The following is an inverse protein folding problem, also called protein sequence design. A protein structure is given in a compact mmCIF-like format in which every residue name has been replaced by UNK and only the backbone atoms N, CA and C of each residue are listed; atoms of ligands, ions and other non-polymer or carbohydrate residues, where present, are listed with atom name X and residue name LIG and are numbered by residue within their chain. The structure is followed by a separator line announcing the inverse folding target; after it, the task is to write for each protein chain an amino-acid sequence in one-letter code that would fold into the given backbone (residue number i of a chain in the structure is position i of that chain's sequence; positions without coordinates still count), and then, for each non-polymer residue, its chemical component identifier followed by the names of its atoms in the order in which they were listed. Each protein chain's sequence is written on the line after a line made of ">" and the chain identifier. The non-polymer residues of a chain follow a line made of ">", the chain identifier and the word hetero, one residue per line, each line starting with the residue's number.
data_IF_620328608937
#
_entry.id   IF_620328608937
#
_cell.length_a   1.000
_cell.length_b   1.000
_cell.length_c   1.000
_cell.angle_alpha   90.00
_cell.angle_beta   90.00
_cell.angle_gamma   90.00
#
_symmetry.space_group_name_H-M   'P 1'
#
loop_
_entity.id
_entity.type
_entity.pdbx_description
1 polymer ?
#
# COMPACT_ATOMS: atom_id res chain seq x y z
N UNK A 1 -98.09 40.00 11.03
CA UNK A 1 -97.64 39.52 9.63
C UNK A 1 -95.91 39.11 10.30
N UNK A 2 -95.52 38.01 9.68
CA UNK A 2 -94.18 37.40 10.34
C UNK A 2 -93.21 37.46 9.66
N UNK A 3 -92.36 37.82 10.49
CA UNK A 3 -90.70 37.26 10.85
C UNK A 3 -89.99 37.29 8.95
N UNK A 4 -89.15 38.58 8.71
CA UNK A 4 -87.89 37.57 7.82
C UNK A 4 -86.61 37.81 8.50
N UNK A 5 -85.89 37.18 8.57
CA UNK A 5 -84.42 36.58 9.71
C UNK A 5 -83.55 36.01 8.47
N UNK A 6 -82.40 36.99 7.80
CA UNK A 6 -81.33 36.96 8.21
C UNK A 6 -80.84 35.68 7.60
N UNK A 7 -80.25 35.61 6.28
CA UNK A 7 -79.42 34.71 5.54
C UNK A 7 -78.31 35.15 4.88
N UNK A 8 -76.94 35.93 5.55
CA UNK A 8 -75.96 36.51 5.44
C UNK A 8 -74.88 35.73 6.34
N UNK A 9 -73.44 34.92 6.07
CA UNK A 9 -73.09 34.33 4.12
C UNK A 9 -71.54 33.99 5.00
N UNK A 10 -71.58 32.41 4.87
CA UNK A 10 -70.12 32.06 5.39
C UNK A 10 -69.00 31.94 4.63
N UNK A 11 -68.93 32.46 2.89
CA UNK A 11 -68.03 32.02 2.05
C UNK A 11 -67.38 33.11 2.44
N UNK A 12 -67.05 33.84 2.47
CA UNK A 12 -65.72 34.64 3.01
C UNK A 12 -64.42 34.14 4.01
N UNK A 13 -64.70 33.11 5.07
CA UNK A 13 -64.02 32.50 6.23
C UNK A 13 -63.29 31.14 5.16
N UNK A 14 -63.88 30.44 4.51
CA UNK A 14 -63.32 29.46 4.05
C UNK A 14 -62.53 29.45 2.94
N UNK A 15 -62.76 30.82 2.10
CA UNK A 15 -61.79 31.32 1.09
C UNK A 15 -60.45 32.06 1.69
N UNK A 16 -60.61 32.67 3.00
CA UNK A 16 -59.03 33.18 3.77
C UNK A 16 -58.38 32.04 4.57
N UNK A 17 -58.93 30.40 4.58
CA UNK A 17 -58.15 29.53 5.21
C UNK A 17 -57.41 28.75 4.35
N UNK A 18 -57.50 28.52 2.89
CA UNK A 18 -57.21 27.84 1.78
C UNK A 18 -56.06 28.51 1.69
N UNK A 19 -55.85 29.48 1.71
CA UNK A 19 -54.71 30.44 1.22
C UNK A 19 -53.78 30.75 1.90
N UNK A 20 -54.11 30.97 3.35
CA UNK A 20 -53.09 30.51 4.35
C UNK A 20 -52.61 29.40 4.29
N UNK A 21 -52.82 28.00 4.25
CA UNK A 21 -52.70 26.67 4.53
C UNK A 21 -51.72 26.53 2.90
N UNK A 22 -52.33 26.90 1.74
CA UNK A 22 -51.12 27.01 0.52
C UNK A 22 -49.73 27.61 1.17
N UNK A 23 -49.48 28.54 1.21
CA UNK A 23 -49.00 29.39 1.50
C UNK A 23 -47.88 29.08 3.10
N UNK A 24 -48.18 28.42 3.44
CA UNK A 24 -47.57 27.36 4.81
C UNK A 24 -47.45 26.04 4.18
N UNK A 25 -47.87 25.22 2.84
CA UNK A 25 -47.25 24.40 1.99
C UNK A 25 -46.14 24.31 1.21
N UNK A 26 -46.14 25.78 0.91
CA UNK A 26 -45.02 26.05 -0.18
C UNK A 26 -43.79 26.79 0.51
N UNK A 27 -43.87 26.82 1.63
CA UNK A 27 -42.63 27.04 2.50
C UNK A 27 -42.07 26.30 2.93
N UNK A 28 -42.83 25.23 3.78
CA UNK A 28 -42.28 23.88 4.36
C UNK A 28 -42.25 23.05 3.05
N UNK A 29 -42.67 22.67 1.93
CA UNK A 29 -41.78 22.49 0.94
C UNK A 29 -40.56 23.17 0.30
N UNK A 30 -40.22 24.50 0.81
CA UNK A 30 -39.03 25.22 0.38
C UNK A 30 -38.10 24.66 1.27
N UNK A 31 -38.49 24.54 2.85
CA UNK A 31 -37.41 24.09 3.73
C UNK A 31 -36.98 23.02 3.56
N UNK A 32 -38.17 21.67 3.57
CA UNK A 32 -37.58 20.44 3.05
C UNK A 32 -36.67 20.38 1.69
N UNK A 33 -36.83 21.01 0.36
CA UNK A 33 -35.55 21.01 -0.01
C UNK A 33 -34.34 21.34 0.02
N UNK A 34 -34.28 22.90 0.52
CA UNK A 34 -33.43 23.61 2.06
C UNK A 34 -31.94 22.32 2.23
N UNK A 35 -33.23 22.00 3.58
CA UNK A 35 -32.68 20.37 4.23
C UNK A 35 -31.98 19.42 3.17
N UNK A 36 -32.80 18.86 2.51
CA UNK A 36 -32.08 17.88 1.35
C UNK A 36 -30.80 18.30 0.72
N UNK A 37 -30.85 19.84 -0.05
CA UNK A 37 -29.33 20.06 -0.30
C UNK A 37 -28.75 19.79 0.55
N UNK A 38 -28.76 20.28 1.74
CA UNK A 38 -27.62 20.64 2.78
C UNK A 38 -27.14 19.17 3.42
N UNK A 39 -28.11 18.07 3.29
CA UNK A 39 -27.85 16.58 3.68
C UNK A 39 -27.11 16.32 2.63
N UNK A 40 -27.45 16.64 0.82
CA UNK A 40 -26.40 15.85 0.15
C UNK A 40 -25.36 16.47 -0.23
N UNK A 41 -24.53 17.89 0.69
CA UNK A 41 -24.02 19.00 0.77
C UNK A 41 -23.13 18.19 1.40
N UNK A 42 -23.56 18.00 2.82
CA UNK A 42 -22.57 17.34 3.83
C UNK A 42 -21.71 15.83 3.34
N UNK A 43 -22.84 14.84 2.96
CA UNK A 43 -22.23 13.70 2.22
C UNK A 43 -21.13 13.95 0.93
N UNK A 44 -21.40 14.99 0.33
CA UNK A 44 -20.10 15.36 -0.97
C UNK A 44 -19.05 15.70 -0.16
N UNK A 45 -19.18 16.33 1.25
CA UNK A 45 -18.22 17.04 2.07
C UNK A 45 -17.68 15.87 2.58
N UNK A 46 -17.88 14.79 3.54
CA UNK A 46 -17.68 13.50 3.89
C UNK A 46 -16.70 12.74 2.71
N UNK A 47 -17.46 12.37 1.45
CA UNK A 47 -16.73 12.06 0.51
C UNK A 47 -15.55 12.61 -0.17
N UNK A 48 -15.60 13.94 -0.10
CA UNK A 48 -14.21 14.77 -0.36
C UNK A 48 -13.11 14.91 0.77
N UNK A 49 -12.99 14.69 1.87
CA UNK A 49 -12.35 14.35 2.77
C UNK A 49 -11.72 13.03 2.81
N UNK A 50 -12.50 11.76 2.74
CA UNK A 50 -11.93 10.41 2.76
C UNK A 50 -10.78 10.52 1.34
N UNK A 51 -11.51 11.43 -0.08
CA UNK A 51 -10.53 11.51 -1.69
C UNK A 51 -9.44 12.20 -0.57
N UNK A 52 -9.05 13.18 -0.18
CA UNK A 52 -8.34 14.28 0.15
C UNK A 52 -7.22 13.21 0.96
N UNK A 53 -7.69 12.76 1.72
CA UNK A 53 -6.88 11.81 2.72
C UNK A 53 -5.56 11.23 2.18
N UNK A 54 -6.83 9.84 1.29
CA UNK A 54 -5.67 8.89 0.20
C UNK A 54 -4.93 9.88 -0.45
N UNK A 55 -5.31 10.80 -1.50
CA UNK A 55 -4.45 11.60 -1.97
C UNK A 55 -2.96 12.14 -1.18
N UNK A 56 -3.15 12.73 0.05
CA UNK A 56 -2.04 13.00 0.83
C UNK A 56 -1.64 12.04 1.16
N UNK A 57 -1.62 10.71 1.41
CA UNK A 57 -1.31 9.21 1.87
C UNK A 57 -0.39 8.80 0.31
N UNK A 58 -0.81 9.42 -0.44
CA UNK A 58 -0.37 8.93 -1.96
C UNK A 58 1.01 9.73 -1.92
N UNK A 59 0.27 11.13 -2.33
CA UNK A 59 1.06 11.91 -1.83
C UNK A 59 2.75 12.56 -1.31
N UNK A 60 2.45 11.62 0.23
CA UNK A 60 3.45 11.78 1.02
C UNK A 60 4.62 10.46 0.73
N UNK A 61 3.69 9.14 0.36
CA UNK A 61 4.54 8.03 -0.20
C UNK A 61 5.22 8.30 -1.40
N UNK A 62 4.94 9.16 -2.15
CA UNK A 62 5.48 9.53 -3.45
C UNK A 62 6.97 10.19 -3.11
N UNK A 63 6.73 11.12 -2.33
CA UNK A 63 8.44 11.76 -1.49
C UNK A 63 8.59 11.16 -0.69
N UNK A 64 8.20 10.26 -0.63
CA UNK A 64 9.97 9.31 0.20
C UNK A 64 10.66 8.28 -0.25
N UNK A 65 10.19 8.47 -1.31
CA UNK A 65 10.63 7.41 -2.63
C UNK A 65 11.20 8.22 -3.72
N UNK A 66 11.06 9.48 -3.63
CA UNK A 66 11.35 10.96 -4.69
C UNK A 66 12.87 11.19 -4.21
N UNK A 67 13.74 11.77 -5.07
CA UNK A 67 15.04 12.39 -4.97
C UNK A 67 14.53 14.04 -4.62
N UNK A 68 15.11 14.81 -4.54
CA UNK A 68 14.91 15.83 -3.91
C UNK A 68 14.83 16.80 -4.73
N UNK A 69 14.91 16.71 -6.07
CA UNK A 69 15.39 17.16 -7.24
C UNK A 69 14.26 16.90 -8.41
N UNK A 70 12.85 16.04 -8.21
CA UNK A 70 11.92 15.86 -9.39
C UNK A 70 11.20 16.54 -9.00
N UNK A 71 11.37 17.64 -10.21
CA UNK A 71 9.91 18.59 -10.75
C UNK A 71 8.69 18.22 -10.57
N UNK A 72 8.37 16.93 -10.92
CA UNK A 72 7.16 16.36 -10.54
C UNK A 72 6.91 16.40 -9.24
N UNK A 73 7.68 15.84 -8.04
CA UNK A 73 7.23 16.00 -6.37
C UNK A 73 7.27 17.36 -5.89
N UNK A 74 7.72 18.00 -6.36
CA UNK A 74 7.51 19.63 -6.19
C UNK A 74 6.02 20.16 -6.67
N UNK A 75 5.62 19.91 -8.37
CA UNK A 75 4.70 19.78 -8.55
C UNK A 75 3.47 19.60 -7.90
N UNK A 76 3.39 18.24 -7.21
CA UNK A 76 2.48 17.54 -6.44
C UNK A 76 2.73 18.36 -5.17
N UNK A 77 3.46 18.83 -4.21
CA UNK A 77 3.29 19.80 -3.19
C UNK A 77 2.85 20.38 -3.58
N UNK A 78 2.94 21.51 -4.17
CA UNK A 78 2.19 22.78 -4.44
C UNK A 78 1.20 22.74 -4.69
N UNK A 79 0.79 21.66 -5.83
CA UNK A 79 -1.31 21.12 -5.59
C UNK A 79 -1.67 21.15 -4.32
N UNK A 80 -1.06 20.11 -3.36
CA UNK A 80 -1.44 19.57 -1.89
C UNK A 80 -1.43 20.91 -1.36
N UNK A 81 -0.61 21.65 -1.19
CA UNK A 81 -0.71 23.25 -0.55
C UNK A 81 -1.82 23.59 -0.64
N UNK A 82 -2.24 23.80 -2.33
CA UNK A 82 -3.51 24.43 -2.86
C UNK A 82 -4.77 23.91 -2.63
N UNK A 83 -4.80 22.42 -2.61
CA UNK A 83 -5.84 21.43 -1.69
C UNK A 83 -6.20 21.99 -0.15
N UNK A 84 -5.32 21.99 0.49
CA UNK A 84 -4.92 22.28 2.03
C UNK A 84 -5.62 23.84 1.52
N UNK A 85 -5.34 24.92 1.45
CA UNK A 85 -6.01 26.13 1.17
C UNK A 85 -7.63 25.86 1.09
N UNK A 86 -7.66 25.30 0.11
CA UNK A 86 -9.30 24.87 -0.26
C UNK A 86 -10.60 24.14 0.54
N UNK A 87 -9.76 23.12 1.19
CA UNK A 87 -10.21 22.55 2.36
C UNK A 87 -10.41 23.29 3.56
N UNK A 88 -9.28 24.29 3.82
CA UNK A 88 -9.19 25.23 5.23
C UNK A 88 -10.43 25.96 4.90
N UNK A 89 -10.67 26.35 3.22
CA UNK A 89 -11.78 27.52 3.22
C UNK A 89 -13.04 26.91 3.13
N UNK A 90 -13.40 25.35 3.26
CA UNK A 90 -14.61 24.68 3.58
C UNK A 90 -15.00 24.65 4.98
N UNK A 91 -14.14 24.53 6.20
CA UNK A 91 -14.37 25.29 7.42
C UNK A 91 -14.90 26.30 7.88
N UNK A 92 -14.99 27.32 6.92
CA UNK A 92 -15.34 28.59 7.17
C UNK A 92 -17.06 28.92 6.91
N UNK A 93 -17.70 28.91 8.33
CA UNK A 93 -19.16 28.61 8.79
C UNK A 93 -19.62 29.97 7.58
N UNK A 94 -19.05 31.27 7.14
CA UNK A 94 -19.27 32.31 7.01
C UNK A 94 -20.32 32.00 5.37
N UNK A 95 -20.18 31.00 4.96
CA UNK A 95 -19.99 30.52 2.92
C UNK A 95 -21.60 30.33 3.32
N UNK A 96 -21.92 30.98 2.24
CA UNK A 96 -23.08 30.37 1.38
C UNK A 96 -23.26 28.92 0.80
N UNK A 97 -24.38 28.12 0.47
CA UNK A 97 -24.20 27.15 -0.07
C UNK A 97 -23.74 26.81 -1.44
N UNK A 98 -23.99 27.72 -2.29
CA UNK A 98 -23.38 27.91 -3.64
C UNK A 98 -21.97 28.06 -3.79
N UNK A 99 -21.53 29.16 -2.89
CA UNK A 99 -19.59 28.99 -2.26
C UNK A 99 -19.10 28.01 -1.81
N UNK A 100 -19.74 26.61 -1.00
CA UNK A 100 -19.53 25.52 -0.91
C UNK A 100 -19.77 24.67 -1.61
N UNK A 101 -20.51 24.58 -2.37
CA UNK A 101 -20.93 23.75 -3.50
C UNK A 101 -19.74 23.87 -4.74
N UNK A 102 -18.98 25.38 -4.76
CA UNK A 102 -17.91 25.22 -5.45
C UNK A 102 -16.53 25.18 -5.59
N UNK A 103 -16.38 25.47 -3.99
CA UNK A 103 -15.21 24.89 -3.21
C UNK A 103 -15.01 23.34 -3.25
N UNK A 104 -16.11 22.58 -3.36
CA UNK A 104 -16.09 21.30 -3.16
C UNK A 104 -15.93 20.56 -4.17
N UNK A 105 -16.71 21.05 -5.79
CA UNK A 105 -16.09 21.37 -7.13
C UNK A 105 -14.71 20.87 -6.96
N UNK A 106 -14.22 22.52 -6.75
CA UNK A 106 -12.42 22.47 -7.05
C UNK A 106 -11.92 21.62 -5.91
N UNK A 107 -11.86 21.14 -5.25
CA UNK A 107 -11.29 20.54 -4.78
C UNK A 107 -11.39 18.98 -4.89
N UNK A 108 -12.47 18.66 -5.32
CA UNK A 108 -12.34 17.53 -6.11
C UNK A 108 -11.55 17.26 -7.67
N UNK A 109 -12.00 18.22 -8.67
CA UNK A 109 -11.13 18.97 -9.65
C UNK A 109 -9.80 18.58 -9.00
N UNK A 110 -9.26 18.98 -7.89
CA UNK A 110 -7.72 19.06 -7.27
C UNK A 110 -7.33 17.77 -7.10
N UNK A 111 -8.08 16.82 -6.27
CA UNK A 111 -7.91 15.33 -6.14
C UNK A 111 -7.69 14.45 -7.01
N UNK A 112 -8.76 15.09 -8.19
CA UNK A 112 -8.35 13.96 -9.53
C UNK A 112 -6.95 14.39 -10.26
N UNK A 113 -6.44 16.02 -10.35
CA UNK A 113 -5.15 16.53 -11.11
C UNK A 113 -4.13 15.61 -10.13
N UNK A 114 -4.03 15.81 -8.88
CA UNK A 114 -2.58 15.20 -7.68
C UNK A 114 -2.94 13.93 -8.32
N UNK A 115 -3.93 13.21 -8.25
CA UNK A 115 -4.03 11.55 -8.96
C UNK A 115 -3.32 11.40 -9.75
N UNK A 116 -3.98 11.88 -10.98
CA UNK A 116 -3.30 11.95 -12.29
C UNK A 116 -1.55 12.12 -12.39
N UNK A 117 -0.87 13.14 -11.34
CA UNK A 117 0.09 13.37 -11.56
C UNK A 117 1.06 12.34 -10.53
N UNK A 118 0.58 11.87 -9.73
CA UNK A 118 1.05 10.69 -8.66
C UNK A 118 1.01 9.68 -9.67
N UNK A 119 -0.05 8.94 -10.52
CA UNK A 119 -0.07 8.08 -11.37
C UNK A 119 1.07 8.11 -12.74
N UNK A 120 1.05 9.20 -13.10
CA UNK A 120 1.98 9.54 -13.92
C UNK A 120 3.30 8.85 -13.85
N UNK A 121 3.35 7.84 -14.69
CA UNK A 121 5.04 7.44 -14.76
C UNK A 121 5.93 8.13 -14.97
N UNK A 122 6.88 8.42 -14.12
CA UNK A 122 8.20 9.11 -14.35
C UNK A 122 9.12 8.89 -15.55
N UNK A 123 9.08 9.12 -17.06
CA UNK A 123 9.53 9.05 -17.76
C UNK A 123 10.92 9.04 -17.62
N UNK A 124 11.63 9.71 -17.36
CA UNK A 124 13.23 9.58 -16.71
C UNK A 124 13.06 7.94 -16.54
N UNK A 125 14.06 7.57 -17.96
CA UNK A 125 14.72 6.31 -17.67
C UNK A 125 15.94 6.38 -16.19
N UNK A 126 15.30 5.11 -15.58
CA UNK A 126 15.81 5.48 -13.79
C UNK A 126 17.45 4.81 -14.58
N UNK A 127 18.11 5.39 -13.79
CA UNK A 127 19.87 5.84 -14.39
C UNK A 127 20.37 4.12 -14.33
N UNK A 128 19.49 2.87 -13.18
CA UNK A 128 19.93 1.70 -13.11
C UNK A 128 19.70 1.13 -14.64
N UNK A 129 18.68 1.67 -15.40
CA UNK A 129 18.41 0.99 -16.59
C UNK A 129 19.31 1.38 -17.38
N UNK A 130 19.92 2.47 -17.51
CA UNK A 130 21.46 3.22 -18.80
C UNK A 130 22.43 2.17 -18.00
N UNK A 131 22.66 1.38 -16.93
CA UNK A 131 24.18 0.83 -16.74
C UNK A 131 23.50 -0.44 -17.40
N UNK A 132 24.85 -1.29 -17.84
CA UNK A 132 25.20 -2.64 -19.00
C UNK A 132 24.49 -3.62 -17.55
N UNK A 133 24.01 -4.83 -18.68
CA UNK A 133 23.60 -5.57 -17.75
C UNK A 133 24.37 -6.24 -16.51
N UNK A 134 25.59 -6.21 -17.20
CA UNK A 134 26.77 -7.34 -16.19
C UNK A 134 26.91 -6.05 -14.94
N UNK A 135 26.80 -4.92 -15.20
CA UNK A 135 26.79 -3.89 -13.92
C UNK A 135 25.90 -4.36 -12.80
N UNK A 136 24.46 -4.25 -13.50
CA UNK A 136 23.77 -4.56 -12.29
C UNK A 136 23.49 -6.53 -11.72
N UNK A 137 23.96 -7.04 -12.40
CA UNK A 137 24.31 -8.60 -12.20
C UNK A 137 25.47 -8.72 -11.09
N UNK A 138 26.90 -8.07 -11.33
CA UNK A 138 27.90 -8.43 -10.97
C UNK A 138 28.19 -7.42 -9.89
N UNK A 139 28.01 -6.32 -9.87
CA UNK A 139 28.09 -5.36 -8.95
C UNK A 139 26.98 -4.70 -7.73
N UNK A 140 25.93 -4.69 -8.99
CA UNK A 140 24.96 -3.86 -7.53
C UNK A 140 23.98 -5.11 -7.01
N UNK A 141 23.22 -6.24 -7.94
CA UNK A 141 22.68 -7.11 -7.42
C UNK A 141 23.14 -7.69 -6.14
N UNK A 142 24.36 -8.13 -6.16
CA UNK A 142 25.13 -8.89 -4.83
C UNK A 142 24.48 -7.89 -3.57
N UNK A 143 24.76 -6.74 -3.16
CA UNK A 143 24.35 -5.45 -2.37
C UNK A 143 23.13 -4.92 -2.31
N UNK A 144 22.62 -5.26 -2.89
CA UNK A 144 20.51 -4.90 -3.03
C UNK A 144 19.64 -6.40 -2.24
N UNK A 145 20.55 -7.20 -2.03
CA UNK A 145 19.78 -8.57 -1.34
C UNK A 145 18.53 -8.95 -2.60
N UNK A 146 18.39 -10.41 -2.28
CA UNK A 146 17.07 -10.50 -3.16
C UNK A 146 15.61 -9.99 -3.00
N UNK A 147 15.70 -9.72 -1.85
CA UNK A 147 14.28 -9.31 -1.15
C UNK A 147 14.19 -7.97 -1.97
N UNK A 148 15.01 -6.85 -1.36
CA UNK A 148 15.01 -5.45 -2.27
C UNK A 148 14.74 -5.63 -3.47
N UNK A 149 15.58 -6.57 -4.83
CA UNK A 149 15.90 -6.54 -5.92
C UNK A 149 13.67 -7.31 -6.28
N UNK A 150 13.41 -7.73 -5.71
CA UNK A 150 11.99 -8.42 -6.02
C UNK A 150 10.75 -7.63 -5.30
N UNK A 151 10.89 -7.16 -4.34
CA UNK A 151 10.35 -6.30 -3.15
C UNK A 151 10.56 -4.65 -4.08
N UNK A 152 11.04 -4.21 -4.03
CA UNK A 152 10.90 -3.27 -4.28
C UNK A 152 11.44 -2.58 -6.17
N UNK A 153 12.50 -2.87 -6.55
CA UNK A 153 13.03 -2.93 -7.87
C UNK A 153 12.18 -3.58 -8.80
N UNK A 154 11.88 -4.45 -9.10
CA UNK A 154 10.86 -5.59 -9.71
C UNK A 154 9.68 -4.39 -9.93
N UNK A 155 9.06 -3.94 -9.11
CA UNK A 155 8.27 -3.01 -8.73
C UNK A 155 8.37 -1.66 -9.20
N UNK A 156 8.99 -1.36 -9.36
CA UNK A 156 9.45 0.37 -9.87
C UNK A 156 9.53 0.44 -11.50
N UNK A 157 9.85 -0.64 -12.16
CA UNK A 157 9.90 -0.86 -13.81
C UNK A 157 10.23 -1.91 -14.01
N UNK A 158 9.66 -2.50 -15.65
CA UNK A 158 9.32 -3.88 -15.67
C UNK A 158 10.33 -3.98 -16.75
N UNK A 159 11.49 -3.61 -17.20
CA UNK A 159 12.77 -3.62 -17.21
C UNK A 159 13.78 -4.73 -16.06
N UNK A 160 13.56 -3.70 -15.17
CA UNK A 160 13.67 -4.08 -13.42
C UNK A 160 13.33 -5.49 -13.07
N UNK A 161 12.22 -5.79 -12.94
CA UNK A 161 11.08 -6.97 -13.12
C UNK A 161 11.90 -7.88 -13.89
N UNK A 162 12.36 -7.85 -15.34
CA UNK A 162 12.77 -9.21 -15.87
C UNK A 162 14.57 -9.42 -15.67
N UNK A 163 14.88 -7.92 -14.69
CA UNK A 163 16.77 -8.19 -14.65
C UNK A 163 16.00 -8.88 -13.09
N UNK A 164 15.36 -8.90 -12.02
CA UNK A 164 14.94 -9.46 -10.90
C UNK A 164 14.83 -10.94 -10.56
N UNK A 165 14.76 -11.37 -11.86
CA UNK A 165 14.52 -12.64 -12.13
C UNK A 165 15.44 -13.11 -13.08
N UNK A 166 16.33 -13.31 -13.16
CA UNK A 166 17.24 -13.49 -14.04
C UNK A 166 18.53 -14.68 -12.68
N UNK A 167 18.92 -15.95 -12.93
CA UNK A 167 19.56 -16.40 -11.44
C UNK A 167 20.87 -15.69 -11.29
N UNK A 168 21.63 -15.11 -12.27
CA UNK A 168 22.71 -14.33 -11.98
C UNK A 168 22.51 -12.83 -11.45
N UNK A 169 21.13 -12.57 -11.00
CA UNK A 169 21.29 -11.48 -10.07
C UNK A 169 21.27 -11.97 -8.47
N UNK A 170 20.83 -13.36 -8.48
CA UNK A 170 20.72 -13.57 -7.04
C UNK A 170 22.26 -14.27 -6.55
N UNK A 171 23.46 -13.69 -6.70
CA UNK A 171 24.22 -14.50 -6.09
C UNK A 171 24.33 -13.95 -4.45
N UNK A 172 23.78 -13.48 -3.96
CA UNK A 172 23.28 -13.00 -2.58
C UNK A 172 21.97 -13.28 -2.25
N UNK A 173 21.72 -13.96 -1.27
CA UNK A 173 20.31 -14.26 -0.76
C UNK A 173 20.33 -13.84 0.19
N UNK A 174 19.64 -12.14 0.59
CA UNK A 174 18.81 -11.33 1.78
C UNK A 174 17.66 -11.54 2.01
N UNK A 175 17.96 -12.48 2.99
CA UNK A 175 16.30 -12.52 3.73
C UNK A 175 15.98 -12.23 5.11
N UNK A 176 16.50 -10.60 5.32
CA UNK A 176 16.18 -9.75 6.31
C UNK A 176 15.16 -8.90 6.58
N UNK A 177 14.03 -8.78 7.83
CA UNK A 177 13.66 -7.78 7.68
C UNK A 177 14.20 -6.69 8.33
N UNK A 178 13.85 -5.62 7.30
CA UNK A 178 14.21 -3.77 7.00
C UNK A 178 13.95 -2.55 7.88
N UNK A 179 13.03 -3.45 8.41
CA UNK A 179 12.84 -2.36 9.76
C UNK A 179 12.89 -2.75 10.82
N UNK A 180 13.33 -1.59 11.94
CA UNK A 180 13.57 -2.36 13.41
C UNK A 180 11.86 -1.59 13.80
N UNK A 181 11.24 -1.61 13.62
CA UNK A 181 9.44 -1.00 13.39
C UNK A 181 8.90 -2.49 13.14
N UNK A 182 9.54 -3.65 12.38
CA UNK A 182 8.08 -4.59 11.99
C UNK A 182 9.15 -5.23 12.65
N UNK A 183 8.21 -6.49 13.27
CA UNK A 183 8.02 -7.76 14.43
C UNK A 183 9.20 -8.22 13.21
N UNK A 184 10.71 -8.70 13.90
CA UNK A 184 11.64 -9.64 13.70
C UNK A 184 11.23 -10.65 14.09
N UNK A 185 9.63 -11.03 14.40
CA UNK A 185 9.44 -12.58 14.61
C UNK A 185 7.69 -12.48 14.11
N UNK A 186 7.99 -11.97 12.90
CA UNK A 186 7.14 -12.16 12.04
C UNK A 186 7.62 -13.39 10.90
N UNK A 187 7.38 -14.50 10.46
CA UNK A 187 7.62 -15.46 10.05
C UNK A 187 7.51 -15.61 9.09
N UNK A 188 8.29 -15.53 7.98
CA UNK A 188 8.26 -15.47 6.44
C UNK A 188 8.08 -16.83 5.75
N UNK A 189 6.68 -16.85 5.88
CA UNK A 189 5.53 -17.99 5.22
C UNK A 189 5.78 -18.24 3.68
N UNK A 190 6.50 -19.15 3.14
CA UNK A 190 6.85 -19.52 1.96
C UNK A 190 5.86 -20.18 1.26
N UNK A 191 4.87 -20.25 0.69
CA UNK A 191 4.22 -21.63 -0.80
C UNK A 191 5.50 -22.70 -0.76
N UNK A 192 4.77 -23.77 -1.20
CA UNK A 192 5.46 -24.58 -2.38
C UNK A 192 5.51 -23.89 -3.45
N UNK A 193 4.37 -23.32 -3.90
CA UNK A 193 4.36 -22.78 -5.18
C UNK A 193 4.90 -21.17 -5.16
N UNK A 194 5.90 -20.76 -4.37
CA UNK A 194 6.80 -19.51 -4.44
C UNK A 194 8.10 -20.35 -4.45
N UNK A 195 8.40 -21.04 -3.53
CA UNK A 195 9.62 -22.41 -3.53
C UNK A 195 10.11 -22.59 -4.93
N UNK A 196 9.24 -23.47 -5.71
CA UNK A 196 9.44 -23.65 -6.47
C UNK A 196 9.13 -22.59 -7.79
N UNK A 197 8.85 -21.29 -7.74
CA UNK A 197 8.94 -20.03 -8.60
C UNK A 197 10.57 -19.54 -8.80
N UNK A 198 11.16 -19.94 -7.30
CA UNK A 198 12.26 -19.05 -7.26
C UNK A 198 13.65 -20.11 -7.42
N UNK A 199 13.37 -21.50 -7.58
CA UNK A 199 14.28 -22.98 -7.57
C UNK A 199 15.42 -22.51 -7.98
N UNK A 200 15.08 -21.80 -9.15
CA UNK A 200 16.01 -22.27 -10.68
C UNK A 200 16.79 -20.42 -10.48
N UNK A 201 16.09 -19.57 -9.76
CA UNK A 201 16.73 -18.59 -9.66
C UNK A 201 18.20 -18.41 -8.65
N UNK A 202 17.72 -19.45 -7.33
CA UNK A 202 18.91 -19.56 -6.04
C UNK A 202 19.83 -20.66 -6.48
N UNK A 203 19.84 -21.41 -7.51
CA UNK A 203 20.84 -22.50 -7.87
C UNK A 203 22.21 -22.13 -7.92
N UNK A 204 21.96 -20.58 -8.27
CA UNK A 204 23.59 -19.97 -8.14
C UNK A 204 24.10 -19.53 -7.45
N UNK A 205 23.07 -19.13 -6.18
CA UNK A 205 23.38 -18.16 -5.09
C UNK A 205 24.93 -18.94 -4.26
N UNK A 206 25.30 -18.63 -4.11
CA UNK A 206 26.75 -18.47 -3.29
C UNK A 206 26.77 -17.14 -2.03
N UNK A 207 26.06 -16.26 -1.54
CA UNK A 207 26.29 -15.86 -0.10
C UNK A 207 24.94 -15.91 0.00
N UNK A 208 23.98 -16.55 1.56
CA UNK A 208 22.94 -16.62 2.15
C UNK A 208 22.96 -15.60 3.67
N UNK A 209 22.46 -14.80 3.78
CA UNK A 209 22.01 -14.05 5.03
C UNK A 209 20.55 -14.01 5.21
N UNK A 210 20.31 -14.28 6.23
CA UNK A 210 18.82 -15.12 6.72
C UNK A 210 18.53 -14.59 8.37
N UNK A 211 17.31 -13.88 8.48
CA UNK A 211 17.51 -12.71 9.66
C UNK A 211 15.57 -12.92 9.99
N UNK A 212 15.36 -14.20 10.05
CA UNK A 212 14.20 -14.31 10.60
C UNK A 212 14.43 -16.30 10.79
N UNK A 213 12.91 -16.52 11.26
CA UNK A 213 13.08 -17.39 12.11
C UNK A 213 12.64 -19.02 11.02
N UNK A 214 13.17 -19.76 11.30
CA UNK A 214 13.64 -20.75 10.10
C UNK A 214 12.29 -21.37 10.40
N UNK A 215 11.87 -21.54 8.95
CA UNK A 215 10.21 -22.30 8.20
C UNK A 215 10.73 -23.08 7.35
N UNK A 216 9.74 -24.31 7.37
CA UNK A 216 10.56 -25.32 5.99
C UNK A 216 10.82 -24.66 4.66
N UNK A 217 9.81 -23.74 3.95
CA UNK A 217 9.66 -23.06 3.12
C UNK A 217 10.77 -22.62 2.51
N UNK A 218 11.72 -21.65 3.73
CA UNK A 218 12.42 -21.31 3.72
C UNK A 218 13.90 -22.15 3.68
N UNK A 219 13.96 -23.09 4.68
CA UNK A 219 14.88 -24.38 4.31
C UNK A 219 15.00 -24.97 3.11
N UNK A 220 13.95 -25.10 2.53
CA UNK A 220 13.93 -25.86 1.47
C UNK A 220 14.34 -24.76 0.24
N UNK A 221 14.35 -23.71 0.65
CA UNK A 221 14.80 -22.28 -0.72
C UNK A 221 16.22 -22.16 -0.65
N UNK A 222 16.93 -22.59 1.07
CA UNK A 222 18.52 -22.53 1.20
C UNK A 222 18.79 -23.78 0.91
N UNK A 223 18.19 -25.29 0.32
CA UNK A 223 18.72 -26.23 0.16
C UNK A 223 18.41 -26.10 -1.53
N UNK A 224 17.78 -25.55 -2.69
CA UNK A 224 18.12 -25.08 -3.84
C UNK A 224 19.43 -24.68 -4.07
N UNK A 225 20.34 -24.15 -3.28
CA UNK A 225 21.17 -23.56 -3.40
C UNK A 225 22.94 -24.27 -3.04
N UNK A 226 22.33 -25.74 -2.69
CA UNK A 226 23.61 -26.60 -2.15
C UNK A 226 24.50 -27.09 -3.05
N UNK A 227 24.53 -26.44 -4.63
CA UNK A 227 25.47 -26.68 -5.28
C UNK A 227 26.26 -25.92 -5.61
N UNK A 228 25.96 -24.39 -5.26
CA UNK A 228 26.49 -22.85 -5.47
C UNK A 228 26.79 -22.56 -3.60
N UNK A 229 26.06 -22.88 -2.76
CA UNK A 229 26.33 -21.99 -1.38
C UNK A 229 27.40 -22.24 -0.55
N UNK A 230 28.49 -21.41 -0.42
CA UNK A 230 29.97 -20.88 0.00
C UNK A 230 29.96 -20.52 1.41
N UNK A 231 28.89 -19.22 1.49
CA UNK A 231 28.53 -18.45 2.57
C UNK A 231 27.51 -18.75 3.19
N UNK A 232 27.01 -19.04 4.40
CA UNK A 232 25.76 -19.21 5.08
C UNK A 232 25.68 -18.41 6.54
N UNK A 233 24.76 -16.90 6.34
CA UNK A 233 24.54 -16.17 7.88
C UNK A 233 23.41 -16.47 8.00
N UNK A 234 22.86 -17.24 9.44
CA UNK A 234 21.15 -17.59 9.36
C UNK A 234 21.20 -17.30 11.03
N UNK A 235 20.06 -15.78 11.73
CA UNK A 235 19.59 -15.92 12.95
C UNK A 235 18.32 -15.73 12.87
N UNK A 236 17.87 -15.57 14.10
CA UNK A 236 16.51 -15.48 14.64
C UNK A 236 16.48 -14.89 16.00
N UNK A 237 16.03 -13.77 16.54
CA UNK A 237 16.18 -13.17 17.62
C UNK A 237 14.66 -14.13 18.50
N UNK A 238 13.79 -14.53 17.72
CA UNK A 238 12.19 -14.83 17.57
C UNK A 238 12.43 -16.51 18.87
N UNK A 239 11.82 -15.66 19.63
CA UNK A 239 11.67 -16.82 20.62
C UNK A 239 10.40 -17.97 20.46
N UNK A 240 10.07 -17.86 19.48
CA UNK A 240 9.01 -18.11 18.63
C UNK A 240 8.75 -20.31 18.87
N UNK A 241 8.24 -20.91 20.16
CA UNK A 241 7.74 -22.11 20.15
C UNK A 241 6.22 -22.42 19.06
N UNK A 242 7.18 -22.46 17.93
CA UNK A 242 6.24 -23.75 17.10
C UNK A 242 6.45 -25.19 17.50
N UNK A 243 6.35 -25.71 18.41
CA UNK A 243 6.18 -27.01 18.18
C UNK A 243 6.95 -27.76 16.95
N UNK A 244 8.89 -27.90 17.69
CA UNK A 244 9.43 -28.58 16.52
C UNK A 244 9.09 -29.71 16.39
N UNK A 245 7.94 -30.20 16.37
CA UNK A 245 7.05 -31.49 15.17
C UNK A 245 7.34 -30.90 13.90
N UNK A 246 7.05 -29.49 13.70
CA UNK A 246 6.77 -29.48 12.26
C UNK A 246 8.35 -29.09 11.11
N UNK A 247 9.28 -29.24 11.98
CA UNK A 247 10.68 -29.22 11.19
C UNK A 247 11.28 -31.06 11.76
N UNK A 248 10.40 -31.94 12.66
CA UNK A 248 10.76 -33.03 12.47
C UNK A 248 10.06 -33.67 11.66
N UNK A 249 8.45 -33.82 10.80
CA UNK A 249 8.20 -34.73 10.49
C UNK A 249 8.47 -34.75 8.90
N UNK A 250 9.62 -34.51 8.50
CA UNK A 250 9.99 -35.05 7.15
C UNK A 250 10.86 -36.16 7.44
N UNK A 251 10.51 -37.56 7.44
CA UNK A 251 11.09 -38.70 7.41
C UNK A 251 12.06 -38.75 6.18
N UNK A 252 13.67 -39.15 6.69
CA UNK A 252 14.43 -39.89 6.34
C UNK A 252 14.12 -40.10 4.47
N UNK A 253 13.57 -39.66 3.79
CA UNK A 253 13.35 -40.60 2.71
C UNK A 253 13.54 -38.92 1.50
N UNK A 254 14.24 -37.91 1.87
CA UNK A 254 14.65 -37.07 1.01
C UNK A 254 16.47 -37.30 1.15
N UNK A 255 17.03 -38.15 0.60
CA UNK A 255 18.35 -38.25 0.28
C UNK A 255 19.13 -37.15 1.32
N UNK A 256 20.70 -37.44 1.92
CA UNK A 256 21.08 -36.58 2.94
C UNK A 256 21.59 -35.44 1.52
N UNK A 257 21.53 -33.91 2.07
CA UNK A 257 21.25 -32.82 1.44
C UNK A 257 22.42 -32.79 1.89
N UNK A 258 23.48 -33.21 1.03
CA UNK A 258 25.10 -32.43 1.08
C UNK A 258 24.69 -30.93 0.69
N UNK A 259 25.83 -29.84 1.30
CA UNK A 259 26.24 -28.98 0.65
C UNK A 259 27.67 -28.75 0.38
N UNK A 260 28.06 -29.24 -0.54
CA UNK A 260 29.27 -29.46 -0.76
C UNK A 260 30.74 -28.45 -1.12
N UNK A 261 30.15 -27.48 -1.36
CA UNK A 261 31.01 -25.81 -1.47
C UNK A 261 30.53 -25.41 -0.32
N UNK A 262 29.77 -25.36 0.88
CA UNK A 262 29.93 -24.32 1.94
C UNK A 262 30.84 -24.83 2.69
N UNK A 263 31.93 -23.37 3.48
CA UNK A 263 32.68 -23.06 3.63
C UNK A 263 32.80 -22.50 4.56
N UNK A 264 31.86 -21.29 4.75
CA UNK A 264 31.22 -20.73 6.18
C UNK A 264 30.01 -20.74 6.35
N UNK A 265 29.93 -20.93 8.13
CA UNK A 265 28.41 -21.30 8.37
C UNK A 265 28.52 -20.22 9.59
N UNK A 266 27.64 -19.01 9.95
CA UNK A 266 27.19 -18.90 10.92
C UNK A 266 25.85 -18.84 11.60
N UNK A 267 25.57 -19.46 12.71
CA UNK A 267 24.22 -19.91 13.21
C UNK A 267 23.93 -19.13 14.52
N UNK A 268 22.61 -18.71 14.77
CA UNK A 268 22.38 -18.24 16.00
C UNK A 268 20.79 -18.55 15.73
N UNK A 269 20.36 -18.46 17.38
CA UNK A 269 18.77 -19.16 17.62
C UNK A 269 18.56 -20.50 17.30
N UNK A 270 17.22 -20.40 16.44
CA UNK A 270 16.79 -21.68 16.04
C UNK A 270 17.42 -22.22 14.58
N UNK A 271 18.18 -21.87 13.90
CA UNK A 271 18.52 -21.72 12.84
C UNK A 271 20.02 -22.95 13.67
N UNK A 272 20.61 -23.02 14.83
CA UNK A 272 21.91 -23.51 15.42
C UNK A 272 20.51 -25.31 14.81
N UNK A 273 19.42 -25.23 15.58
CA UNK A 273 18.70 -27.11 15.31
C UNK A 273 18.91 -27.20 13.79
N UNK A 274 18.61 -26.13 12.99
CA UNK A 274 18.19 -26.80 11.51
C UNK A 274 19.92 -27.32 10.80
N UNK A 275 20.78 -26.21 11.43
CA UNK A 275 22.34 -26.50 10.67
C UNK A 275 22.56 -28.13 11.27
N UNK A 276 22.00 -27.96 12.52
CA UNK A 276 22.51 -29.55 12.98
C UNK A 276 21.90 -30.73 12.79
N UNK A 277 20.54 -30.66 12.02
CA UNK A 277 19.85 -31.62 11.60
C UNK A 277 20.37 -31.78 9.87
N UNK A 278 20.81 -30.59 9.50
CA UNK A 278 21.19 -30.97 7.68
C UNK A 278 22.56 -31.02 8.12
N UNK A 279 23.30 -31.00 8.87
CA UNK A 279 24.71 -31.22 8.92
C UNK A 279 25.79 -30.04 8.45
N UNK A 280 25.21 -28.85 8.39
CA UNK A 280 25.68 -27.74 7.57
C UNK A 280 26.99 -27.14 8.08
#
# INVERSE_FOLDING_TARGET
>A
TRKEVEQQGPSRAAEKRTCADHALQQCLAGLTAKLSRLAALQERIKKLNHKAERVFEAAHAKEEFSEESDTTTQSVRGQCEVLLAVLTGLQDDGKNVHEMESLVCLANAKCDLITAMIQQPSFAPSPLLTLPECCFTSYIGPLLGTRSIIGRLALSNTALHALSRKPTTHQTLHLRPQSKRFDWDTPVDLTDKQVAAWRAAFRKTKRAVVGCAPRMGLVHLLEHAREALTELEAWSDAHYVDDGRSLERREETEGDIAFSLLARVKVAGWWICVANRRRW
#
